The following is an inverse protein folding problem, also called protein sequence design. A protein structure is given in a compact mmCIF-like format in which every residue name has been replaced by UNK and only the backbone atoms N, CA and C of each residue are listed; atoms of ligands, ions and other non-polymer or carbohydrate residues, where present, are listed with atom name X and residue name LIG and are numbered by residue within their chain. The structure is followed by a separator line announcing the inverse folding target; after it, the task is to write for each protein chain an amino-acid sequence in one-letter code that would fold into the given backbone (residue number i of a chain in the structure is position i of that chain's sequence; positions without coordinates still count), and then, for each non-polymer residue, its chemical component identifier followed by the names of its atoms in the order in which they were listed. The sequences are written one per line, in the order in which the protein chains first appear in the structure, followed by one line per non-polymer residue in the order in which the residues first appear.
data_IF_149505186546
#
_entry.id   IF_149505186546
#
_cell.length_a   1.000
_cell.length_b   1.000
_cell.length_c   1.000
_cell.angle_alpha   90.00
_cell.angle_beta   90.00
_cell.angle_gamma   90.00
#
_symmetry.space_group_name_H-M   'P 1'
#
loop_
_entity.id
_entity.type
_entity.pdbx_description
1 polymer ?
#
# COMPACT_ATOMS: atom_id res chain seq x y z
N UNK A 1 -4.26 -14.08 34.74
CA UNK A 1 -2.87 -13.03 35.26
C UNK A 1 -2.96 -11.91 35.19
N UNK A 2 -2.28 -10.94 35.79
CA UNK A 2 -2.34 -9.44 35.32
C UNK A 2 -0.66 -9.74 34.62
N UNK A 3 -0.92 -9.81 33.43
CA UNK A 3 0.89 -9.19 32.99
C UNK A 3 0.92 -7.64 33.01
N UNK A 4 1.70 -7.40 33.54
CA UNK A 4 2.10 -6.07 33.50
C UNK A 4 3.75 -5.29 32.87
N UNK A 5 3.03 -4.87 31.66
CA UNK A 5 4.52 -4.70 30.80
C UNK A 5 5.20 -3.31 30.91
N UNK A 6 5.88 -2.94 31.05
CA UNK A 6 6.73 -1.82 30.75
C UNK A 6 7.31 -1.45 29.98
N UNK A 7 7.14 -0.27 29.16
CA UNK A 7 7.48 0.12 27.62
C UNK A 7 8.22 1.34 27.86
N UNK A 8 9.89 1.14 27.61
CA UNK A 8 10.21 2.35 27.49
C UNK A 8 10.53 3.12 26.18
N UNK A 9 10.11 4.31 26.06
CA UNK A 9 10.19 4.90 24.44
C UNK A 9 11.24 6.09 24.85
N UNK A 10 12.21 6.13 23.87
CA UNK A 10 13.33 7.31 23.97
C UNK A 10 12.68 7.94 22.55
N UNK A 11 12.62 9.42 22.72
CA UNK A 11 12.11 10.13 22.12
C UNK A 11 12.84 11.88 22.47
N UNK A 12 13.99 12.15 21.99
CA UNK A 12 14.49 13.45 21.74
C UNK A 12 14.97 13.27 23.18
N UNK A 13 16.20 12.43 23.84
CA UNK A 13 17.10 12.43 24.55
C UNK A 13 16.54 12.34 25.94
N UNK A 14 14.77 12.28 26.12
CA UNK A 14 13.99 12.14 27.05
C UNK A 14 13.41 10.48 27.54
N UNK A 15 13.75 9.96 28.52
CA UNK A 15 13.47 8.80 29.21
C UNK A 15 11.84 8.63 29.68
N UNK A 16 10.85 8.35 28.91
CA UNK A 16 9.51 8.10 29.52
C UNK A 16 9.49 6.66 29.78
N UNK A 17 8.90 6.67 30.95
CA UNK A 17 8.87 5.19 30.99
C UNK A 17 6.77 5.05 31.15
N UNK A 18 6.12 4.30 30.62
CA UNK A 18 4.71 3.84 31.31
C UNK A 18 4.71 2.24 31.13
N UNK A 19 3.72 1.89 32.45
CA UNK A 19 3.54 1.19 32.49
C UNK A 19 2.02 0.85 31.86
N UNK A 20 2.18 -0.47 31.45
CA UNK A 20 0.55 -0.81 30.41
C UNK A 20 0.36 -2.01 31.22
N UNK A 21 -1.15 -2.09 31.95
CA UNK A 21 -1.79 -3.42 32.54
C UNK A 21 -2.56 -3.82 31.40
N UNK A 22 -1.48 -5.16 30.81
CA UNK A 22 -2.17 -6.18 29.72
C UNK A 22 -3.28 -6.77 31.13
N UNK A 23 -4.61 -6.86 30.29
CA UNK A 23 -5.31 -7.75 30.53
C UNK A 23 -5.29 -9.10 30.12
N UNK A 24 -5.43 -9.78 30.54
CA UNK A 24 -6.14 -11.51 29.68
C UNK A 24 -7.49 -11.62 29.09
N UNK A 25 -7.74 -11.84 28.27
CA UNK A 25 -8.87 -11.04 27.37
C UNK A 25 -9.54 -12.80 27.14
N UNK A 26 -10.42 -13.39 27.94
CA UNK A 26 -10.86 -14.88 27.07
C UNK A 26 -11.59 -14.96 26.09
N UNK A 27 -11.19 -14.92 24.98
CA UNK A 27 -11.52 -14.84 23.54
C UNK A 27 -12.20 -15.78 23.45
N UNK A 28 -12.87 -16.71 23.81
CA UNK A 28 -13.64 -17.55 24.09
C UNK A 28 -15.45 -17.03 24.43
N UNK A 29 -15.27 -16.08 25.39
CA UNK A 29 -16.05 -15.50 25.88
C UNK A 29 -16.50 -13.88 24.88
N UNK A 30 -15.39 -13.66 24.13
CA UNK A 30 -15.98 -12.46 23.15
C UNK A 30 -15.03 -12.89 22.00
N UNK A 31 -15.94 -13.33 21.12
CA UNK A 31 -15.46 -13.62 19.77
C UNK A 31 -15.51 -12.64 18.84
N UNK A 32 -14.22 -12.11 17.90
CA UNK A 32 -13.82 -11.44 17.64
C UNK A 32 -13.91 -11.59 15.99
N UNK A 33 -13.67 -10.54 15.19
CA UNK A 33 -13.92 -10.84 13.89
C UNK A 33 -12.59 -9.40 13.13
N UNK A 34 -11.27 -9.68 12.83
CA UNK A 34 -10.56 -8.59 12.31
C UNK A 34 -10.78 -9.00 10.75
N UNK A 35 -11.03 -7.40 10.22
CA UNK A 35 -11.27 -7.00 8.98
C UNK A 35 -9.54 -6.10 9.32
N UNK A 36 -8.76 -6.86 8.10
CA UNK A 36 -7.92 -5.66 8.00
C UNK A 36 -7.13 -6.02 6.44
N UNK A 37 -6.04 -5.48 5.53
CA UNK A 37 -5.74 -5.56 4.49
C UNK A 37 -4.63 -4.43 4.49
N UNK A 38 -3.87 -4.84 3.86
CA UNK A 38 -2.34 -4.12 3.24
C UNK A 38 -2.70 -3.35 2.03
N UNK A 39 -1.65 -2.60 1.95
CA UNK A 39 -1.03 -1.83 0.45
C UNK A 39 -2.07 -0.88 -0.26
N UNK A 40 -2.48 -0.45 0.84
CA UNK A 40 -3.34 0.51 0.76
C UNK A 40 -2.85 1.92 0.56
N UNK A 41 -2.73 2.73 -0.67
CA UNK A 41 -2.24 4.30 -0.90
C UNK A 41 -1.18 3.61 -2.36
N UNK A 42 -1.21 2.35 -2.65
CA UNK A 42 0.17 1.92 -3.30
C UNK A 42 -0.42 2.36 -4.44
N UNK A 43 0.16 2.80 -5.77
CA UNK A 43 0.44 2.58 -7.51
C UNK A 43 0.66 1.37 -7.68
N UNK A 44 -0.02 0.53 -7.56
CA UNK A 44 1.36 -1.11 -7.69
C UNK A 44 0.96 -1.20 -9.08
N UNK A 45 -0.24 -1.66 -10.02
CA UNK A 45 -0.67 -1.92 -11.15
C UNK A 45 -0.39 -1.03 -12.38
N UNK A 46 -1.81 -0.59 -12.89
CA UNK A 46 -1.48 0.51 -14.26
C UNK A 46 -2.59 1.56 -13.79
N UNK A 47 -2.52 2.78 -13.78
CA UNK A 47 -3.27 3.92 -13.46
C UNK A 47 -4.28 4.11 -14.53
N UNK A 48 -4.20 2.90 -15.48
CA UNK A 48 -5.46 2.58 -16.76
C UNK A 48 -5.83 1.46 -16.92
N UNK A 49 -6.88 0.60 -17.29
CA UNK A 49 -7.60 -0.52 -18.23
C UNK A 49 -6.49 -0.83 -19.43
N UNK A 50 -6.20 0.44 -20.10
CA UNK A 50 -5.71 0.45 -21.34
C UNK A 50 -4.15 0.10 -20.99
N UNK A 51 -3.59 0.60 -19.54
CA UNK A 51 -1.81 -0.16 -19.51
C UNK A 51 -1.47 -1.22 -19.14
N UNK A 52 -2.55 -1.37 -17.62
CA UNK A 52 -2.90 -2.72 -17.23
C UNK A 52 -3.05 -4.14 -18.45
N UNK A 53 -3.70 -4.11 -19.22
CA UNK A 53 -3.87 -4.76 -20.53
C UNK A 53 -2.72 -5.34 -21.50
N UNK A 54 -1.96 -3.77 -21.48
CA UNK A 54 0.22 -4.07 -21.76
C UNK A 54 0.79 -4.66 -21.54
N UNK A 55 0.56 -4.62 -19.71
CA UNK A 55 1.60 -4.81 -18.82
C UNK A 55 1.03 -6.46 -18.79
N UNK A 56 -0.42 -6.81 -18.68
CA UNK A 56 -0.50 -8.14 -18.69
C UNK A 56 0.15 -9.03 -20.10
N UNK A 57 -0.11 -8.13 -21.16
CA UNK A 57 0.37 -8.99 -22.25
C UNK A 57 2.01 -8.93 -22.25
N UNK A 58 2.53 -8.53 -21.42
CA UNK A 58 4.27 -8.41 -21.55
C UNK A 58 4.38 -9.61 -20.35
N UNK A 59 3.06 -10.21 -19.59
CA UNK A 59 3.62 -10.75 -18.14
C UNK A 59 3.02 -12.30 -18.72
N UNK A 60 2.40 -12.98 -19.93
CA UNK A 60 1.68 -13.71 -20.13
C UNK A 60 3.05 -13.93 -21.26
N UNK A 61 3.53 -13.10 -22.15
CA UNK A 61 5.10 -13.38 -23.20
C UNK A 61 6.14 -13.67 -22.73
N UNK A 62 6.49 -13.48 -20.86
CA UNK A 62 7.68 -14.11 -20.16
C UNK A 62 7.13 -15.19 -19.00
N UNK A 63 6.07 -15.77 -19.71
CA UNK A 63 5.26 -16.83 -18.88
C UNK A 63 4.74 -16.74 -17.36
N UNK A 64 4.25 -15.52 -17.40
CA UNK A 64 3.06 -15.04 -16.13
C UNK A 64 1.75 -15.60 -16.41
N UNK A 65 1.38 -15.56 -15.40
CA UNK A 65 -0.58 -15.81 -15.72
C UNK A 65 -1.24 -15.43 -14.40
N UNK A 66 -0.92 -14.52 -13.82
CA UNK A 66 -1.21 -13.62 -12.91
C UNK A 66 -2.39 -12.08 -13.40
N UNK A 67 -3.82 -12.42 -13.49
CA UNK A 67 -4.67 -11.44 -13.61
C UNK A 67 -4.29 -10.43 -12.42
N UNK A 68 -4.05 -10.30 -10.94
CA UNK A 68 -3.53 -9.04 -10.57
C UNK A 68 -3.41 -7.87 -10.98
N UNK A 69 -2.56 -8.15 -11.88
CA UNK A 69 -2.17 -6.26 -12.30
C UNK A 69 -3.19 -5.99 -13.04
N UNK A 70 -4.13 -6.70 -13.42
CA UNK A 70 -4.81 -6.07 -14.18
C UNK A 70 -6.26 -5.53 -13.07
N UNK A 71 -6.06 -5.94 -12.21
CA UNK A 71 -7.51 -5.96 -11.36
C UNK A 71 -7.29 -5.20 -9.76
N UNK A 72 -5.78 -4.66 -9.62
CA UNK A 72 -5.60 -4.45 -8.64
C UNK A 72 -5.10 -2.64 -8.79
N UNK A 73 -5.59 -1.75 -8.43
CA UNK A 73 -5.14 -0.59 -8.48
C UNK A 73 -5.37 0.41 -7.16
N UNK A 74 -5.05 1.75 -7.22
CA UNK A 74 -5.32 3.05 -6.12
C UNK A 74 -6.85 2.80 -6.17
N UNK A 75 -6.95 2.55 -4.95
CA UNK A 75 -8.31 2.99 -3.83
C UNK A 75 -9.17 4.21 -4.42
N UNK A 76 -10.36 4.61 -4.24
CA UNK A 76 -10.45 6.17 -5.20
C UNK A 76 -11.88 6.66 -3.62
N UNK A 77 -12.33 7.74 -3.56
CA UNK A 77 -13.34 8.72 -2.51
C UNK A 77 -14.84 7.54 -2.86
N UNK A 78 -14.50 7.39 -3.77
CA UNK A 78 -16.34 6.15 -3.81
C UNK A 78 -16.41 5.28 -3.46
N UNK A 79 -15.25 4.27 -3.94
CA UNK A 79 -14.70 3.08 -3.47
C UNK A 79 -14.82 2.66 -1.83
N UNK A 80 -14.47 4.25 -1.30
CA UNK A 80 -13.89 4.53 -0.02
C UNK A 80 -15.46 3.95 1.11
N UNK A 81 -15.92 4.92 0.29
CA UNK A 81 -17.86 5.94 0.69
C UNK A 81 -18.43 4.46 0.95
N UNK A 82 -18.40 3.45 -0.27
CA UNK A 82 -18.74 2.41 -0.04
C UNK A 82 -18.88 1.20 0.51
N UNK A 83 -17.53 1.16 1.17
CA UNK A 83 -16.67 0.29 2.23
C UNK A 83 -17.10 0.86 3.45
N UNK A 84 -17.25 2.27 3.73
CA UNK A 84 -17.57 2.94 5.40
C UNK A 84 -19.21 2.65 5.21
N UNK A 85 -20.01 2.82 4.23
CA UNK A 85 -21.69 2.68 4.08
C UNK A 85 -21.65 1.09 4.76
N UNK A 86 -20.66 0.18 4.06
CA UNK A 86 -21.05 -0.93 4.45
C UNK A 86 -20.89 -1.55 5.50
N UNK A 87 -20.06 -1.02 5.72
CA UNK A 87 -19.01 -0.91 7.73
C UNK A 87 -20.29 -0.71 8.18
N UNK A 88 -21.07 0.22 8.37
CA UNK A 88 -22.08 1.10 9.42
C UNK A 88 -23.44 0.21 9.15
N UNK A 89 -23.42 -0.56 8.39
CA UNK A 89 -24.47 -1.48 8.34
C UNK A 89 -24.50 -2.51 9.73
N UNK A 90 -23.36 -2.51 9.58
CA UNK A 90 -22.89 -3.84 10.71
C UNK A 90 -22.46 -3.12 12.22
N UNK A 91 -23.13 -3.25 13.45
CA UNK A 91 -22.93 -3.38 14.70
C UNK A 91 -22.74 -4.20 15.25
N UNK A 92 -22.25 -3.96 15.76
CA UNK A 92 -22.51 -5.00 17.90
C UNK A 92 -23.27 -4.67 18.83
N UNK A 93 -23.43 -5.04 20.01
CA UNK A 93 -24.15 -5.21 20.72
C UNK A 93 -24.11 -3.66 21.33
N UNK A 94 -23.05 -3.65 21.49
CA UNK A 94 -22.97 -2.19 21.99
C UNK A 94 -23.65 -0.81 21.17
N UNK A 95 -23.66 -0.85 19.97
CA UNK A 95 -24.11 -0.60 18.69
C UNK A 95 -22.66 0.38 17.97
N UNK A 96 -21.68 -0.14 18.53
CA UNK A 96 -20.39 0.12 17.21
C UNK A 96 -20.31 -0.42 15.94
N UNK A 97 -19.93 0.14 15.41
CA UNK A 97 -20.01 -0.41 13.75
C UNK A 97 -19.17 -1.16 13.70
N UNK A 98 -18.49 -1.63 12.72
CA UNK A 98 -17.45 -2.81 12.01
C UNK A 98 -16.41 -2.05 11.86
N UNK A 99 -15.27 -2.15 12.04
CA UNK A 99 -14.42 -1.36 11.74
C UNK A 99 -13.21 -2.32 11.17
N UNK A 100 -12.71 -1.66 9.59
CA UNK A 100 -11.87 -1.94 8.73
C UNK A 100 -10.78 -1.49 9.26
N UNK A 101 -9.12 -2.31 9.62
CA UNK A 101 -7.87 -2.03 9.76
C UNK A 101 -7.38 -1.62 8.12
N UNK A 102 -7.02 -0.95 8.20
CA UNK A 102 -5.93 -0.59 6.75
C UNK A 102 -4.14 0.03 7.09
N UNK A 103 -3.63 -1.30 6.32
CA UNK A 103 -2.43 -0.63 6.26
C UNK A 103 -1.80 0.50 5.46
N UNK A 104 -1.46 1.14 5.46
CA UNK A 104 -1.13 2.34 4.56
C UNK A 104 0.28 2.21 3.83
N UNK A 105 0.22 2.52 2.65
CA UNK A 105 1.83 2.59 2.04
C UNK A 105 1.54 4.54 1.83
N UNK A 106 2.74 5.20 2.43
CA UNK A 106 2.95 6.56 2.78
C UNK A 106 3.24 7.38 1.31
N UNK A 107 3.94 6.45 0.62
CA UNK A 107 4.73 7.26 -0.55
C UNK A 107 4.32 6.23 -1.47
N UNK A 108 4.62 7.19 -2.50
CA UNK A 108 5.16 5.95 -4.45
C UNK A 108 6.33 6.42 -4.80
N UNK A 109 6.52 5.89 -5.80
CA UNK A 109 7.78 6.21 -6.80
C UNK A 109 7.30 7.52 -7.83
N UNK A 110 7.95 8.34 -7.65
CA UNK A 110 8.22 9.67 -8.61
C UNK A 110 8.46 9.18 -10.13
N UNK A 111 7.63 8.43 -10.90
CA UNK A 111 8.16 7.95 -12.12
C UNK A 111 8.43 8.98 -13.42
N UNK A 112 8.02 10.57 -13.28
CA UNK A 112 8.56 11.37 -14.25
C UNK A 112 9.78 11.89 -13.44
N UNK A 113 10.03 12.14 -12.25
CA UNK A 113 11.38 12.97 -12.28
C UNK A 113 12.21 11.49 -12.26
N UNK A 114 11.87 10.36 -11.69
CA UNK A 114 12.78 9.21 -12.04
C UNK A 114 13.50 9.03 -13.60
N UNK A 115 12.46 9.29 -14.65
CA UNK A 115 12.53 9.34 -15.99
C UNK A 115 13.57 10.68 -16.16
N UNK A 116 13.07 11.61 -15.81
CA UNK A 116 13.61 12.70 -16.35
C UNK A 116 15.11 12.94 -15.55
N UNK A 117 15.70 12.62 -14.61
CA UNK A 117 17.11 12.14 -14.28
C UNK A 117 17.84 10.90 -14.42
N UNK A 118 17.29 10.66 -16.09
CA UNK A 118 17.99 9.36 -16.19
C UNK A 118 17.95 8.28 -15.26
N UNK A 119 17.04 7.79 -14.60
CA UNK A 119 17.21 6.76 -13.56
C UNK A 119 18.82 6.74 -12.77
N UNK A 120 19.43 7.97 -12.65
CA UNK A 120 20.23 8.43 -11.90
C UNK A 120 20.05 8.33 -10.44
N UNK A 121 18.83 8.91 -9.72
CA UNK A 121 18.38 9.16 -8.23
C UNK A 121 16.68 8.71 -8.12
N UNK A 122 16.95 7.74 -7.30
CA UNK A 122 15.35 7.44 -6.78
C UNK A 122 14.98 8.80 -6.30
N UNK A 123 13.48 8.71 -6.80
CA UNK A 123 12.59 10.21 -6.45
C UNK A 123 11.28 9.77 -5.77
N UNK A 124 10.82 10.22 -4.88
CA UNK A 124 9.33 9.45 -4.25
C UNK A 124 8.05 10.92 -4.23
N UNK A 125 7.18 10.26 -4.26
CA UNK A 125 5.93 11.33 -3.54
C UNK A 125 5.24 10.93 -2.95
N UNK A 126 5.16 11.72 -1.53
CA UNK A 126 4.55 11.47 -0.05
C UNK A 126 3.43 11.24 -0.75
N UNK A 127 1.90 11.16 0.05
CA UNK A 127 0.55 10.99 -0.63
C UNK A 127 -0.11 12.07 0.03
N UNK A 128 0.74 13.12 0.72
CA UNK A 128 0.52 14.26 1.40
C UNK A 128 0.51 15.17 0.55
N UNK A 129 1.34 15.35 -0.33
CA UNK A 129 1.57 15.89 -1.42
C UNK A 129 0.68 15.52 -2.76
N UNK A 130 0.52 14.02 -3.27
CA UNK A 130 0.11 13.33 -4.01
C UNK A 130 -0.43 12.09 -4.82
N UNK A 131 0.19 12.10 -5.66
CA UNK A 131 0.33 10.61 -6.30
C UNK A 131 0.86 11.02 -7.41
N UNK A 132 1.72 9.72 -8.01
CA UNK A 132 2.06 9.58 -9.23
C UNK A 132 1.06 10.21 -10.32
N UNK A 133 1.49 11.28 -11.74
CA UNK A 133 0.96 11.51 -12.61
C UNK A 133 0.27 10.63 -13.16
N UNK A 134 -1.05 10.77 -13.57
CA UNK A 134 -2.09 9.40 -14.37
C UNK A 134 -2.62 9.03 -13.21
N UNK A 135 -2.38 8.74 -11.86
CA UNK A 135 -3.01 8.06 -10.59
C UNK A 135 -3.75 8.88 -10.38
N UNK A 136 -3.96 9.93 -10.44
CA UNK A 136 -4.85 10.83 -9.75
C UNK A 136 -6.48 10.01 -9.46
N UNK A 137 -7.02 9.87 -8.30
CA UNK A 137 -7.88 9.31 -7.90
C UNK A 137 -9.37 10.28 -6.86
N UNK A 138 -8.76 11.57 -6.98
CA UNK A 138 -9.33 12.38 -5.91
C UNK A 138 -8.64 12.08 -4.73
N UNK A 139 -9.47 13.10 -3.18
CA UNK A 139 -8.98 12.82 -2.41
C UNK A 139 -8.81 12.21 -1.53
N UNK A 140 -8.38 10.89 -1.67
CA UNK A 140 -7.89 9.88 -0.83
C UNK A 140 -7.98 10.11 0.66
N UNK A 141 -6.83 11.03 0.88
CA UNK A 141 -6.15 10.78 2.30
C UNK A 141 -7.51 11.50 3.18
N UNK A 142 -8.14 12.80 2.36
CA UNK A 142 -8.98 13.21 3.21
C UNK A 142 -10.28 12.24 3.44
N UNK A 143 -10.27 11.37 2.69
CA UNK A 143 -11.48 10.15 2.48
C UNK A 143 -10.84 9.24 3.65
N UNK A 144 -9.22 8.85 3.88
CA UNK A 144 -9.32 8.02 5.00
C UNK A 144 -9.63 8.73 6.16
N UNK A 145 -9.35 10.39 6.29
CA UNK A 145 -9.79 11.09 7.68
C UNK A 145 -11.25 10.79 7.80
N UNK A 146 -12.04 10.92 7.19
CA UNK A 146 -13.52 10.84 7.23
C UNK A 146 -13.58 9.27 8.17
N UNK A 147 -13.36 7.90 7.34
CA UNK A 147 -13.35 6.79 7.86
C UNK A 147 -13.15 6.43 8.95
N UNK A 148 -11.91 7.51 9.38
CA UNK A 148 -11.32 7.59 10.93
C UNK A 148 -12.51 8.14 11.80
N UNK A 149 -12.80 9.31 11.40
CA UNK A 149 -13.55 10.35 12.13
C UNK A 149 -15.00 9.21 12.70
N UNK A 150 -15.28 8.86 11.52
CA UNK A 150 -16.56 8.11 11.81
C UNK A 150 -16.50 7.18 11.99
N UNK A 151 -15.32 6.23 12.47
CA UNK A 151 -14.86 5.05 13.58
C UNK A 151 -15.07 3.55 12.61
N UNK A 152 -15.12 3.77 11.26
CA UNK A 152 -15.16 2.67 11.09
C UNK A 152 -14.08 2.70 10.54
N UNK A 153 -13.04 2.98 9.99
CA UNK A 153 -11.24 3.11 8.97
C UNK A 153 -10.31 3.00 9.87
N UNK A 154 -9.55 2.59 10.41
CA UNK A 154 -8.60 2.46 11.19
C UNK A 154 -7.22 2.30 10.42
N UNK A 155 -6.38 3.64 10.15
CA UNK A 155 -5.30 3.59 9.53
C UNK A 155 -4.87 3.11 10.46
N UNK A 156 -3.11 2.18 9.44
CA UNK A 156 -2.36 2.08 10.41
C UNK A 156 -0.79 1.92 9.32
N UNK A 157 0.29 2.17 10.34
CA UNK A 157 1.36 2.47 9.18
C UNK A 157 2.21 0.86 8.48
N UNK A 158 1.94 0.47 6.84
CA UNK A 158 2.38 -0.25 6.42
C UNK A 158 3.96 -0.15 6.12
N UNK A 159 4.32 0.86 5.15
CA UNK A 159 5.71 0.98 4.75
C UNK A 159 5.27 2.69 3.95
N UNK A 160 7.00 3.23 3.84
CA UNK A 160 6.83 4.33 3.24
C UNK A 160 6.65 4.05 1.72
N UNK A 161 7.26 2.93 1.01
CA UNK A 161 7.10 2.85 -0.27
C UNK A 161 7.04 0.70 -0.24
N UNK A 162 5.66 0.66 -0.98
CA UNK A 162 5.50 -0.90 -1.17
C UNK A 162 6.04 -1.25 -1.95
N UNK A 163 6.34 -2.78 -1.98
CA UNK A 163 7.34 -3.72 -2.04
C UNK A 163 8.64 -3.42 -3.03
N UNK A 164 9.18 -2.23 -2.86
CA UNK A 164 10.15 -1.58 -3.44
C UNK A 164 11.26 -1.60 -2.58
N UNK A 165 12.51 -1.93 -3.02
CA UNK A 165 13.27 -1.85 -2.44
C UNK A 165 14.06 -0.49 -3.32
N UNK A 166 14.19 0.51 -2.94
CA UNK A 166 14.38 1.30 -4.43
C UNK A 166 15.57 1.24 -4.84
N UNK A 167 16.64 0.97 -3.91
CA UNK A 167 18.11 0.66 -4.31
C UNK A 167 17.95 -0.53 -5.60
N UNK A 168 17.41 -1.88 -5.03
CA UNK A 168 17.31 -2.99 -6.61
C UNK A 168 16.55 -2.20 -7.50
N UNK A 169 15.39 -1.73 -7.16
CA UNK A 169 14.19 -0.77 -8.55
C UNK A 169 15.07 -0.15 -9.59
N UNK A 170 16.02 0.68 -8.60
CA UNK A 170 16.80 1.51 -9.52
C UNK A 170 18.27 0.99 -10.10
N UNK A 171 18.53 -0.49 -9.57
CA UNK A 171 19.67 -1.49 -9.99
C UNK A 171 18.82 -1.53 -11.50
N UNK A 172 18.06 -2.41 -11.42
CA UNK A 172 17.65 -2.87 -12.37
C UNK A 172 17.01 -1.84 -13.56
N UNK A 173 16.44 -0.91 -13.47
CA UNK A 173 16.20 0.72 -14.24
C UNK A 173 17.83 1.23 -14.96
N UNK A 174 18.59 0.66 -14.38
CA UNK A 174 19.66 0.65 -15.01
C UNK A 174 20.62 -0.19 -15.58
N UNK A 175 20.00 -1.63 -15.63
CA UNK A 175 20.63 -2.49 -16.16
C UNK A 175 20.44 -2.61 -17.50
N UNK A 176 21.54 -3.68 -17.84
CA UNK A 176 21.91 -3.60 -19.56
C UNK A 176 20.97 -4.68 -19.83
N UNK A 177 20.49 -4.91 -21.48
CA UNK A 177 19.60 -6.00 -21.93
C UNK A 177 18.52 -5.82 -21.45
N UNK A 178 17.40 -7.50 -21.62
CA UNK A 178 16.17 -7.11 -21.74
C UNK A 178 15.49 -6.94 -20.32
N UNK A 179 16.48 -7.47 -19.47
CA UNK A 179 15.87 -7.03 -17.89
C UNK A 179 15.63 -5.65 -17.58
N UNK A 180 16.69 -4.31 -17.88
CA UNK A 180 16.48 -3.38 -17.87
C UNK A 180 15.71 -2.43 -18.67
N UNK A 181 15.83 -3.24 -19.71
CA UNK A 181 14.35 -2.19 -20.88
C UNK A 181 13.02 -2.63 -20.38
N UNK A 182 12.68 -4.00 -20.03
CA UNK A 182 11.49 -4.35 -19.49
C UNK A 182 11.00 -3.03 -18.07
N UNK A 183 11.94 -3.14 -17.24
CA UNK A 183 12.01 -2.02 -16.29
C UNK A 183 11.80 -0.53 -16.30
N UNK A 184 12.22 -0.48 -17.47
CA UNK A 184 12.06 1.27 -18.21
C UNK A 184 10.83 1.15 -18.55
N UNK A 185 10.33 0.25 -19.48
CA UNK A 185 9.47 -0.09 -20.49
C UNK A 185 8.19 0.18 -19.00
N UNK A 186 8.21 -0.74 -17.83
CA UNK A 186 6.67 -1.03 -17.24
C UNK A 186 6.78 0.62 -16.26
N UNK A 187 7.93 1.45 -16.08
CA UNK A 187 8.33 2.41 -15.26
C UNK A 187 8.12 3.44 -16.51
N UNK A 188 7.49 3.49 -17.46
CA UNK A 188 6.95 4.56 -18.46
C UNK A 188 5.56 4.49 -18.00
N UNK A 189 4.79 3.21 -17.82
CA UNK A 189 3.29 3.33 -17.37
C UNK A 189 3.03 3.44 -15.82
N UNK A 190 3.94 3.82 -15.14
CA UNK A 190 4.09 3.93 -14.00
C UNK A 190 3.52 3.33 -12.74
N UNK A 191 4.71 1.67 -13.78
CA UNK A 191 4.49 0.51 -12.84
C UNK A 191 5.96 -0.25 -12.25
N UNK A 192 6.25 -0.96 -11.29
CA UNK A 192 7.47 -1.63 -10.52
C UNK A 192 6.88 -2.65 -11.00
N UNK A 193 7.98 -3.48 -11.85
CA UNK A 193 8.24 -4.63 -11.86
C UNK A 193 8.36 -5.14 -10.80
N UNK A 194 7.56 -6.65 -10.08
CA UNK A 194 7.76 -7.81 -9.15
C UNK A 194 8.67 -8.50 -9.41
N UNK A 195 9.25 -8.73 -8.11
CA UNK A 195 10.48 -10.10 -8.34
C UNK A 195 10.34 -11.22 -8.94
N UNK A 196 8.93 -11.47 -8.53
CA UNK A 196 8.23 -12.56 -9.03
C UNK A 196 8.50 -12.95 -10.65
N UNK A 197 8.17 -11.97 -11.73
CA UNK A 197 8.25 -11.66 -12.63
C UNK A 197 9.30 -11.82 -13.63
N UNK A 198 10.72 -11.33 -12.74
CA UNK A 198 11.95 -11.38 -12.87
C UNK A 198 12.60 -12.92 -12.96
N UNK A 199 12.37 -13.90 -11.88
CA UNK A 199 12.19 -14.72 -11.37
C UNK A 199 12.20 -15.99 -12.74
N UNK A 200 10.77 -15.60 -13.33
CA UNK A 200 10.00 -16.67 -14.55
C UNK A 200 10.87 -16.08 -16.10
N UNK A 201 11.37 -15.10 -16.01
CA UNK A 201 12.05 -14.58 -17.23
C UNK A 201 13.77 -15.40 -17.02
N UNK A 202 13.73 -15.92 -16.15
CA UNK A 202 15.48 -16.91 -15.95
C UNK A 202 15.17 -18.05 -15.74
N UNK A 203 14.33 -18.58 -15.58
CA UNK A 203 14.07 -20.05 -16.46
C UNK A 203 13.86 -20.77 -17.82
#
# INVERSE_FOLDING_TARGET
ENRIVRIQTHFAGTRKSETIRLYEIDWRKYPSVVFESDDWGACETAATIADAEKIFGLYQRFGGNSEVPVISTLENPTQLENLYQTLETFRDEDGIPAVFTAFLSLGNPDFAKIRANAFSRYEDIGLDVGVPCGWERGDIVAKWCDGFRRGVFQPEFHSTLHHTSPHLWMQRLRADGAKGELARLCSNWAVIVRESIFLNIMK
#
